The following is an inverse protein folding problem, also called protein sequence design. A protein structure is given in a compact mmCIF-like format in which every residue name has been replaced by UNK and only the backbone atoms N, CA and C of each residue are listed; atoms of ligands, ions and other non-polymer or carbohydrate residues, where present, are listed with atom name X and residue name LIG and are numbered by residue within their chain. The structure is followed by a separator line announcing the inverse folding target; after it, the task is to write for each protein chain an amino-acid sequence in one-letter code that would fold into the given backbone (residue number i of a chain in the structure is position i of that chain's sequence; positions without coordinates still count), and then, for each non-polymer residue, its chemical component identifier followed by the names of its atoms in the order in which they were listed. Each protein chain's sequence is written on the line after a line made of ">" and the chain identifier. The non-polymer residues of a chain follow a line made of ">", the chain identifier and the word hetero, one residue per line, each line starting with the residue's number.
data_IF_300989754929
#
_entry.id   IF_300989754929
#
_cell.length_a   1.000
_cell.length_b   1.000
_cell.length_c   1.000
_cell.angle_alpha   90.00
_cell.angle_beta   90.00
_cell.angle_gamma   90.00
#
_symmetry.space_group_name_H-M   'P 1'
#
loop_
_entity.id
_entity.type
_entity.pdbx_description
1 polymer ?
#
# COMPACT_ATOMS: atom_id res chain seq x y z
N UNK A 1 30.18 45.45 -36.65
CA UNK A 1 29.16 46.15 -35.21
C UNK A 1 28.28 45.01 -35.12
N UNK A 2 27.94 44.57 -33.90
CA UNK A 2 27.50 45.21 -32.79
C UNK A 2 26.01 45.61 -32.96
N UNK A 3 24.98 45.16 -32.57
CA UNK A 3 23.94 44.93 -31.35
C UNK A 3 22.80 44.20 -31.11
N UNK A 4 22.71 43.41 -30.57
CA UNK A 4 22.03 43.35 -29.37
C UNK A 4 20.30 44.15 -29.33
N UNK A 5 19.46 42.64 -28.64
CA UNK A 5 18.58 43.27 -27.84
C UNK A 5 18.44 42.43 -26.96
N UNK A 6 18.90 41.98 -25.81
CA UNK A 6 17.97 41.11 -24.59
C UNK A 6 17.49 42.05 -23.55
N UNK A 7 16.10 42.09 -23.51
CA UNK A 7 15.32 42.14 -22.77
C UNK A 7 15.37 41.46 -21.33
N UNK A 8 16.17 41.23 -20.57
CA UNK A 8 15.83 41.05 -18.57
C UNK A 8 14.85 41.33 -18.51
N UNK A 9 13.98 40.45 -17.81
CA UNK A 9 13.02 40.88 -16.79
C UNK A 9 13.11 39.84 -15.46
N UNK A 10 14.30 40.29 -14.72
CA UNK A 10 14.68 38.99 -13.32
C UNK A 10 13.62 39.38 -12.64
N UNK A 11 12.99 38.01 -12.62
CA UNK A 11 12.21 37.98 -11.37
C UNK A 11 12.88 36.63 -10.48
N UNK A 12 13.67 37.61 -9.64
CA UNK A 12 14.13 37.08 -8.18
C UNK A 12 13.12 35.60 -7.47
N UNK A 13 13.25 35.01 -8.18
CA UNK A 13 13.28 33.34 -7.31
C UNK A 13 13.71 33.36 -5.72
N UNK A 14 12.69 34.46 -4.56
CA UNK A 14 13.16 34.60 -3.77
C UNK A 14 13.11 32.58 -2.94
N UNK A 15 14.37 32.25 -2.76
CA UNK A 15 14.83 31.31 -2.03
C UNK A 15 14.42 31.31 -0.74
N UNK A 16 13.08 31.11 -0.36
CA UNK A 16 12.53 30.94 0.96
C UNK A 16 13.15 30.07 1.71
N UNK A 17 14.38 30.26 2.51
CA UNK A 17 15.22 28.63 3.25
C UNK A 17 14.05 29.02 4.19
N UNK A 18 14.09 27.10 3.66
CA UNK A 18 12.63 26.28 4.57
C UNK A 18 13.66 26.84 6.55
N UNK A 19 12.81 26.63 7.33
CA UNK A 19 12.91 26.66 8.47
C UNK A 19 14.21 25.20 9.21
N UNK A 20 15.18 25.28 9.43
CA UNK A 20 16.40 24.28 9.39
C UNK A 20 15.93 23.06 11.18
N UNK A 21 14.39 23.67 11.35
CA UNK A 21 14.25 22.73 12.97
C UNK A 21 12.48 22.68 12.65
N UNK A 22 12.48 21.76 12.78
CA UNK A 22 11.24 21.36 13.08
C UNK A 22 10.48 21.24 14.20
N UNK A 23 9.80 21.91 13.75
CA UNK A 23 8.56 22.46 14.83
C UNK A 23 7.37 20.38 15.07
N UNK A 24 7.42 19.71 15.99
CA UNK A 24 6.61 18.70 16.32
C UNK A 24 5.24 18.93 16.59
N UNK A 25 4.81 20.28 16.54
CA UNK A 25 3.26 20.59 16.72
C UNK A 25 2.69 20.47 15.60
N UNK A 26 3.73 21.08 14.27
CA UNK A 26 3.06 21.65 12.92
C UNK A 26 4.08 20.68 11.88
N UNK A 27 3.65 19.25 11.60
CA UNK A 27 4.72 19.25 10.88
C UNK A 27 4.31 19.06 8.86
N UNK A 28 5.01 19.53 8.45
CA UNK A 28 4.34 19.90 7.28
C UNK A 28 4.28 18.53 6.66
N UNK A 29 3.26 18.04 5.38
CA UNK A 29 2.73 17.06 5.08
C UNK A 29 3.98 17.00 3.74
N UNK A 30 4.08 18.05 3.29
CA UNK A 30 5.59 17.71 1.87
C UNK A 30 6.83 16.63 2.93
N UNK A 31 6.94 17.54 3.94
CA UNK A 31 8.34 16.71 4.12
C UNK A 31 8.06 15.53 5.21
N UNK A 32 6.81 15.25 5.19
CA UNK A 32 6.78 13.93 5.61
C UNK A 32 6.53 12.84 4.58
N UNK A 33 6.13 13.46 3.42
CA UNK A 33 6.22 12.54 2.57
C UNK A 33 7.29 12.25 1.73
N UNK A 34 8.41 13.06 2.14
CA UNK A 34 10.08 13.05 1.67
C UNK A 34 11.40 12.40 2.44
N UNK A 35 10.69 12.88 3.79
CA UNK A 35 12.00 12.57 4.51
C UNK A 35 11.34 12.03 5.51
N UNK A 36 9.87 11.24 5.57
CA UNK A 36 9.16 10.55 6.73
C UNK A 36 10.49 9.80 7.80
N UNK A 37 10.94 8.61 7.11
CA UNK A 37 11.92 8.11 8.07
C UNK A 37 12.83 8.53 8.88
N UNK A 38 13.23 9.57 8.79
CA UNK A 38 14.73 10.45 9.27
C UNK A 38 13.73 11.16 10.03
N UNK A 39 12.37 11.94 9.88
CA UNK A 39 11.67 12.88 11.07
C UNK A 39 11.35 11.80 12.16
N UNK A 40 11.09 10.54 11.72
CA UNK A 40 10.47 9.48 12.38
C UNK A 40 11.56 8.76 13.61
N UNK A 41 12.69 8.64 12.82
CA UNK A 41 14.07 8.72 13.92
C UNK A 41 14.33 9.21 14.53
N UNK A 42 14.48 10.66 14.32
CA UNK A 42 14.93 11.69 15.03
C UNK A 42 13.64 11.79 16.42
N UNK A 43 12.60 11.67 16.43
CA UNK A 43 11.60 12.32 17.30
C UNK A 43 10.85 10.97 17.70
N UNK A 44 10.34 9.78 17.37
CA UNK A 44 10.18 8.49 18.20
C UNK A 44 11.12 8.61 19.72
N UNK A 45 11.88 8.78 20.07
CA UNK A 45 12.70 8.38 21.15
C UNK A 45 12.51 9.94 22.22
N UNK A 46 11.48 10.63 21.52
CA UNK A 46 11.70 12.05 22.19
C UNK A 46 9.92 12.02 22.68
N UNK A 47 9.02 11.73 21.58
CA UNK A 47 8.03 12.21 21.95
C UNK A 47 6.98 10.36 21.53
N UNK A 48 5.96 10.46 21.72
CA UNK A 48 4.82 9.33 21.24
C UNK A 48 4.51 9.63 20.38
N UNK A 49 4.30 10.76 19.41
CA UNK A 49 3.37 11.40 18.42
C UNK A 49 3.97 12.71 18.07
N UNK A 50 4.06 13.39 16.75
CA UNK A 50 4.01 14.21 16.01
C UNK A 50 2.22 14.78 15.87
N UNK A 51 2.63 16.35 15.71
CA UNK A 51 1.34 16.65 15.06
C UNK A 51 1.55 17.48 13.55
N UNK A 52 0.35 16.85 12.59
CA UNK A 52 0.58 17.34 11.38
C UNK A 52 -0.33 18.27 11.21
N UNK A 53 0.68 19.88 10.08
CA UNK A 53 -0.04 20.52 10.26
C UNK A 53 -1.31 20.83 9.76
N UNK A 54 -1.80 19.72 9.54
CA UNK A 54 -3.53 19.85 9.56
C UNK A 54 -4.43 19.22 10.77
N UNK A 55 -3.46 19.31 11.69
CA UNK A 55 -4.03 18.76 12.80
C UNK A 55 -3.82 17.34 13.56
N UNK A 56 -4.01 16.54 12.03
CA UNK A 56 -3.89 14.79 12.83
C UNK A 56 -2.52 14.52 13.33
N UNK A 57 -2.68 13.54 14.46
CA UNK A 57 -1.78 13.11 15.64
C UNK A 57 -1.44 11.72 15.27
N UNK A 58 0.32 12.13 14.82
CA UNK A 58 1.07 10.93 14.29
C UNK A 58 1.49 10.07 15.27
N UNK A 59 1.08 8.97 15.79
CA UNK A 59 1.53 8.15 16.39
C UNK A 59 2.88 7.26 16.24
N UNK A 60 3.84 7.21 17.09
CA UNK A 60 5.28 7.05 16.26
C UNK A 60 5.44 5.43 16.61
N UNK A 61 5.38 5.54 18.02
CA UNK A 61 6.19 4.22 18.75
C UNK A 61 5.04 3.35 18.74
N UNK A 62 5.73 1.68 18.01
CA UNK A 62 5.19 0.72 17.86
C UNK A 62 4.48 0.27 18.98
N UNK A 63 4.81 0.13 20.12
CA UNK A 63 3.61 0.07 21.37
C UNK A 63 2.32 0.61 21.48
N UNK A 64 2.39 2.10 21.07
CA UNK A 64 1.44 3.18 21.25
C UNK A 64 0.53 2.59 19.93
N UNK A 65 0.80 2.43 18.66
CA UNK A 65 0.20 2.04 17.60
C UNK A 65 -0.39 1.11 17.61
N UNK A 66 0.34 -0.22 18.52
CA UNK A 66 -0.15 -1.40 18.61
C UNK A 66 -1.57 -1.42 19.71
N UNK A 67 -1.47 -0.37 20.77
CA UNK A 67 -2.52 -0.37 21.47
C UNK A 67 -3.60 0.52 20.99
N UNK A 68 -3.48 2.16 20.13
CA UNK A 68 -4.07 2.32 20.23
C UNK A 68 -5.13 1.67 18.40
N UNK A 69 -4.43 0.52 17.47
CA UNK A 69 -5.21 -0.11 16.95
C UNK A 69 -6.49 -0.82 17.31
N UNK A 70 -6.18 -1.38 18.76
CA UNK A 70 -7.28 -2.08 19.44
C UNK A 70 -8.09 -1.66 20.62
N UNK A 71 -7.16 -0.32 21.23
CA UNK A 71 -8.15 0.31 21.88
C UNK A 71 -9.55 0.36 21.89
N UNK A 72 -10.39 0.04 22.48
CA UNK A 72 -11.99 0.34 22.67
C UNK A 72 -12.18 2.30 22.65
N UNK A 73 -10.74 2.67 23.03
CA UNK A 73 -11.17 4.47 23.02
C UNK A 73 -10.75 4.75 21.93
N UNK A 74 -10.45 4.02 20.71
CA UNK A 74 -9.67 4.82 19.61
C UNK A 74 -11.40 3.31 18.67
N UNK A 75 -12.04 4.19 17.08
CA UNK A 75 -12.30 3.40 16.42
C UNK A 75 -11.56 3.61 14.69
N UNK A 76 -11.48 2.67 13.98
CA UNK A 76 -11.49 3.29 12.94
C UNK A 76 -12.57 4.22 12.65
N UNK A 77 -12.23 5.25 11.19
CA UNK A 77 -12.29 6.18 10.98
C UNK A 77 -13.38 5.38 9.38
N UNK A 78 -14.58 6.80 9.58
CA UNK A 78 -15.75 5.98 8.52
C UNK A 78 -15.93 6.90 7.52
N UNK A 79 -16.58 8.25 7.46
CA UNK A 79 -16.64 9.48 6.22
C UNK A 79 -15.91 10.41 6.59
N UNK A 80 -14.92 10.50 8.11
CA UNK A 80 -14.94 12.20 8.07
C UNK A 80 -13.89 12.48 7.89
N UNK A 81 -12.71 11.97 6.85
CA UNK A 81 -11.94 12.02 6.20
C UNK A 81 -12.30 12.50 4.37
N UNK A 82 -13.83 12.26 4.58
CA UNK A 82 -13.97 12.56 3.19
C UNK A 82 -15.10 14.28 3.05
N UNK A 83 -15.58 13.90 4.59
CA UNK A 83 -16.59 14.77 4.80
C UNK A 83 -15.95 16.47 5.50
N UNK A 84 -14.54 16.14 6.11
CA UNK A 84 -13.69 17.43 6.31
C UNK A 84 -13.28 18.37 4.56
N UNK A 85 -13.16 16.90 4.09
CA UNK A 85 -12.28 17.56 2.42
C UNK A 85 -13.92 18.02 1.34
N UNK A 86 -14.93 18.35 2.05
CA UNK A 86 -15.98 18.61 1.49
C UNK A 86 -17.21 17.74 0.32
N UNK A 87 -16.03 16.23 0.50
CA UNK A 87 -17.14 15.24 -0.34
C UNK A 87 -17.73 14.10 0.82
N UNK A 88 -19.31 14.64 -0.01
CA UNK A 88 -20.02 14.28 1.02
C UNK A 88 -21.01 13.28 -0.11
N UNK A 89 -21.10 12.94 -1.23
CA UNK A 89 -22.01 11.94 -1.96
C UNK A 89 -20.79 11.63 -3.27
N UNK A 90 -21.00 10.54 -3.92
CA UNK A 90 -20.10 10.33 -5.21
C UNK A 90 -19.18 9.01 -5.21
N UNK A 91 -18.88 8.34 -5.82
CA UNK A 91 -18.21 7.16 -6.23
C UNK A 91 -17.08 6.90 -5.23
N UNK A 92 -16.50 8.10 -5.22
CA UNK A 92 -15.34 7.90 -3.89
C UNK A 92 -15.85 8.41 -2.73
N UNK A 93 -16.84 8.83 -1.93
CA UNK A 93 -17.57 8.68 -0.86
C UNK A 93 -18.16 7.16 -0.60
N UNK A 94 -18.83 6.52 -1.77
CA UNK A 94 -19.48 5.27 -1.68
C UNK A 94 -18.74 4.09 -1.34
N UNK A 95 -17.01 4.38 -2.11
CA UNK A 95 -16.24 3.54 -1.86
C UNK A 95 -16.03 3.03 -0.06
N UNK A 96 -15.59 4.79 0.22
CA UNK A 96 -15.22 4.89 1.64
C UNK A 96 -16.37 3.95 2.97
N UNK A 97 -17.72 5.24 2.49
CA UNK A 97 -18.92 4.72 3.20
C UNK A 97 -18.93 3.08 3.51
N UNK A 98 -19.23 2.21 2.51
CA UNK A 98 -19.75 1.33 2.01
C UNK A 98 -18.57 0.05 2.31
N UNK A 99 -17.40 0.61 2.60
CA UNK A 99 -15.94 -0.62 2.50
C UNK A 99 -15.63 -1.31 3.90
N UNK A 100 -15.32 -2.11 3.97
CA UNK A 100 -14.80 -2.81 5.09
C UNK A 100 -13.60 -2.24 5.63
N UNK A 101 -13.27 -1.45 5.37
CA UNK A 101 -11.46 -0.98 5.64
C UNK A 101 -12.32 0.08 6.61
N UNK A 102 -13.53 0.74 6.14
CA UNK A 102 -13.66 2.12 7.12
C UNK A 102 -14.94 2.32 8.02
N UNK A 103 -15.00 0.78 8.35
CA UNK A 103 -16.25 0.49 9.46
C UNK A 103 -16.18 -0.15 10.50
N UNK A 104 -17.07 -0.13 11.43
CA UNK A 104 -16.56 -0.26 12.97
C UNK A 104 -18.13 -1.52 13.19
N UNK A 105 -17.22 -2.30 14.32
CA UNK A 105 -18.45 -3.44 15.16
C UNK A 105 -18.79 -4.44 14.69
N UNK A 106 -20.51 -4.58 14.72
CA UNK A 106 -21.23 -5.81 13.55
C UNK A 106 -20.65 -5.64 12.01
N UNK A 107 -21.09 -4.09 11.63
CA UNK A 107 -21.01 -3.40 10.11
C UNK A 107 -19.56 -4.24 9.80
N UNK A 108 -19.00 -3.95 10.08
CA UNK A 108 -17.55 -4.42 9.91
C UNK A 108 -17.42 -6.35 9.93
N UNK A 109 -17.94 -6.66 10.86
CA UNK A 109 -18.71 -7.89 10.74
C UNK A 109 -18.46 -8.65 9.63
N UNK A 110 -19.78 -8.09 9.70
CA UNK A 110 -20.80 -8.57 8.61
C UNK A 110 -19.86 -8.40 7.02
N UNK A 111 -19.50 -7.43 6.72
CA UNK A 111 -19.00 -6.67 5.42
C UNK A 111 -17.70 -7.70 5.25
N UNK A 112 -16.69 -8.08 6.13
CA UNK A 112 -15.53 -8.85 6.27
C UNK A 112 -15.99 -10.35 5.81
N UNK A 113 -17.10 -11.02 6.95
CA UNK A 113 -17.45 -12.30 6.48
C UNK A 113 -17.71 -13.21 5.37
N UNK A 114 -17.93 -12.53 4.69
CA UNK A 114 -18.31 -12.58 3.17
C UNK A 114 -17.04 -13.17 2.32
N UNK A 115 -15.72 -12.35 3.08
CA UNK A 115 -14.78 -13.26 2.56
C UNK A 115 -13.74 -13.94 3.01
N UNK A 116 -14.10 -14.36 4.49
CA UNK A 116 -13.49 -15.14 5.42
C UNK A 116 -13.26 -16.07 4.71
N UNK A 117 -14.17 -17.05 4.14
CA UNK A 117 -13.76 -18.24 4.00
C UNK A 117 -13.19 -18.49 3.10
N UNK A 118 -13.17 -17.46 2.10
CA UNK A 118 -12.75 -17.50 0.32
C UNK A 118 -11.28 -17.06 0.44
N UNK A 119 -10.68 -16.16 1.48
CA UNK A 119 -9.32 -16.15 1.59
C UNK A 119 -8.52 -16.75 3.07
N UNK A 120 -9.10 -17.87 3.02
CA UNK A 120 -8.55 -18.51 4.15
C UNK A 120 -6.90 -19.24 3.66
N UNK A 121 -6.27 -19.52 4.39
CA UNK A 121 -4.59 -19.69 3.88
C UNK A 121 -4.55 -20.88 2.79
N UNK A 122 -4.85 -22.02 3.44
CA UNK A 122 -5.14 -23.14 2.45
C UNK A 122 -5.53 -22.96 1.40
N UNK A 123 -6.92 -21.79 0.96
CA UNK A 123 -7.08 -21.94 -0.15
C UNK A 123 -6.06 -20.85 -1.57
N UNK A 124 -5.77 -19.79 -0.68
CA UNK A 124 -4.76 -19.04 -1.03
C UNK A 124 -3.40 -19.58 -1.25
N UNK A 125 -3.02 -20.34 -0.69
CA UNK A 125 -1.61 -21.36 -0.86
C UNK A 125 -1.67 -22.33 -1.72
N UNK A 126 -2.66 -22.84 -2.46
CA UNK A 126 -3.37 -23.93 -3.16
C UNK A 126 -3.07 -22.84 -4.59
N UNK A 127 -2.75 -21.33 -4.47
CA UNK A 127 -2.71 -20.64 -5.76
C UNK A 127 -1.57 -20.79 -6.05
N UNK A 128 -0.58 -20.93 -5.26
CA UNK A 128 1.03 -20.92 -5.39
C UNK A 128 1.54 -21.28 -6.71
N UNK A 129 0.98 -22.87 -7.33
CA UNK A 129 1.52 -23.20 -8.21
C UNK A 129 1.00 -22.07 -9.57
N UNK A 130 -0.25 -21.73 -9.93
CA UNK A 130 -0.75 -20.82 -11.20
C UNK A 130 -0.01 -19.49 -10.74
N UNK A 131 0.66 -19.06 -9.59
CA UNK A 131 1.27 -17.77 -9.36
C UNK A 131 2.59 -17.64 -9.90
N UNK A 132 3.40 -18.67 -9.51
CA UNK A 132 4.78 -19.34 -10.26
C UNK A 132 5.00 -19.45 -11.34
N UNK A 133 3.74 -20.03 -12.08
CA UNK A 133 3.44 -19.64 -13.73
C UNK A 133 3.80 -18.44 -14.09
N UNK A 134 2.39 -17.99 -13.16
CA UNK A 134 2.40 -16.26 -14.13
C UNK A 134 3.71 -15.81 -14.16
N UNK A 135 4.65 -15.52 -12.58
CA UNK A 135 5.66 -15.03 -12.44
C UNK A 135 6.47 -14.90 -13.46
N UNK A 136 6.94 -16.03 -14.09
CA UNK A 136 7.52 -16.70 -15.58
C UNK A 136 7.22 -16.56 -16.57
N UNK A 137 5.75 -16.53 -16.99
CA UNK A 137 5.09 -16.19 -18.12
C UNK A 137 5.38 -14.50 -18.18
N UNK A 138 5.58 -13.83 -17.32
CA UNK A 138 5.23 -12.52 -17.54
C UNK A 138 6.52 -11.79 -17.33
N UNK A 139 7.78 -12.66 -17.05
CA UNK A 139 9.52 -12.60 -17.42
C UNK A 139 9.85 -13.10 -18.42
N UNK A 140 9.18 -13.72 -19.47
CA UNK A 140 8.97 -14.10 -20.87
C UNK A 140 8.96 -13.16 -21.55
N UNK A 141 7.94 -12.11 -21.67
CA UNK A 141 7.43 -11.10 -21.96
C UNK A 141 8.07 -9.63 -21.80
N UNK A 142 9.32 -9.62 -20.99
CA UNK A 142 10.02 -8.84 -20.25
C UNK A 142 11.37 -8.00 -21.80
N UNK A 143 10.93 -6.99 -21.85
CA UNK A 143 11.74 -7.39 -23.61
C UNK A 143 13.10 -6.94 -23.12
N UNK A 144 14.17 -8.28 -23.94
CA UNK A 144 15.77 -8.00 -23.55
C UNK A 144 16.31 -6.74 -24.24
N UNK A 145 15.66 -5.81 -23.84
CA UNK A 145 16.06 -4.39 -24.41
C UNK A 145 17.65 -4.12 -23.53
N UNK A 146 18.47 -3.14 -23.49
CA UNK A 146 19.05 -2.63 -22.38
C UNK A 146 18.29 -1.76 -21.66
N UNK A 147 17.77 -1.00 -21.57
CA UNK A 147 16.85 -0.36 -20.22
C UNK A 147 15.18 -0.66 -20.46
N UNK A 148 14.81 -1.07 -19.45
CA UNK A 148 13.09 -0.36 -19.28
C UNK A 148 12.90 -0.87 -17.66
N UNK A 149 11.35 -0.07 -17.57
CA UNK A 149 10.96 0.29 -16.49
C UNK A 149 10.49 -1.44 -15.51
N UNK A 150 11.11 -1.43 -14.50
CA UNK A 150 10.92 -3.16 -14.04
C UNK A 150 9.06 -2.86 -13.00
N UNK A 151 8.81 -1.36 -13.26
CA UNK A 151 7.75 -1.08 -12.32
C UNK A 151 6.23 -1.33 -13.19
N UNK A 152 6.63 -1.16 -14.24
CA UNK A 152 5.84 -1.08 -15.67
C UNK A 152 5.43 -2.33 -16.15
N UNK A 153 6.76 -2.93 -16.14
CA UNK A 153 6.26 -3.99 -17.12
C UNK A 153 6.65 -5.22 -16.44
N UNK A 154 6.81 -5.72 -15.06
CA UNK A 154 6.67 -6.64 -14.25
C UNK A 154 5.89 -6.43 -13.24
N UNK A 155 5.94 -5.47 -11.78
CA UNK A 155 5.77 -5.44 -10.67
C UNK A 155 3.89 -5.14 -10.66
N UNK A 156 3.99 -4.16 -11.54
CA UNK A 156 2.13 -3.79 -11.86
C UNK A 156 1.51 -4.97 -12.52
N UNK A 157 2.07 -5.73 -13.10
CA UNK A 157 0.66 -6.26 -13.80
C UNK A 157 0.86 -8.08 -12.83
N UNK A 158 1.77 -8.57 -12.39
CA UNK A 158 1.69 -9.39 -11.81
C UNK A 158 0.06 -9.39 -10.35
N UNK A 159 -0.02 -8.57 -9.63
CA UNK A 159 -0.77 -8.31 -8.66
C UNK A 159 -2.17 -7.68 -9.71
N UNK A 160 -2.45 -7.23 -10.08
CA UNK A 160 -3.61 -7.41 -11.44
C UNK A 160 -3.75 -8.74 -12.00
N UNK A 161 -2.72 -9.27 -12.21
CA UNK A 161 -3.60 -10.58 -13.43
C UNK A 161 -3.87 -11.78 -11.95
N UNK A 162 -2.70 -11.73 -10.93
CA UNK A 162 -3.58 -12.51 -10.11
C UNK A 162 -4.89 -12.06 -9.38
N UNK A 163 -5.42 -10.83 -9.05
CA UNK A 163 -6.54 -10.81 -8.33
C UNK A 163 -7.78 -10.82 -9.65
N UNK A 164 -6.99 -10.49 -10.89
CA UNK A 164 -8.18 -10.78 -12.06
C UNK A 164 -8.33 -12.38 -11.93
N UNK A 165 -7.48 -13.19 -11.95
CA UNK A 165 -7.31 -14.70 -11.64
C UNK A 165 -8.43 -14.98 -10.83
N UNK A 166 -8.09 -14.72 -9.16
CA UNK A 166 -8.39 -15.02 -8.13
C UNK A 166 -10.21 -14.67 -8.12
N UNK A 167 -10.60 -13.13 -9.07
CA UNK A 167 -11.89 -12.75 -9.15
C UNK A 167 -12.82 -13.73 -10.24
N UNK A 168 -12.18 -14.28 -10.93
CA UNK A 168 -12.95 -14.98 -12.35
C UNK A 168 -13.07 -13.79 -13.02
N UNK A 169 -11.90 -12.75 -13.39
CA UNK A 169 -12.22 -11.74 -14.39
C UNK A 169 -11.16 -11.82 -15.58
N UNK A 170 -11.77 -11.92 -16.70
CA UNK A 170 -11.07 -12.00 -18.40
C UNK A 170 -9.61 -11.12 -17.79
N UNK A 171 -8.40 -12.20 -18.05
CA UNK A 171 -7.43 -11.75 -18.25
C UNK A 171 -7.28 -10.27 -18.90
N UNK A 172 -7.50 -10.05 -20.21
CA UNK A 172 -7.69 -9.23 -20.68
C UNK A 172 -7.65 -7.72 -20.24
N UNK A 173 -8.60 -8.00 -19.53
CA UNK A 173 -9.66 -6.61 -18.81
C UNK A 173 -8.36 -5.71 -17.51
N UNK A 174 -7.22 -6.47 -17.02
CA UNK A 174 -6.27 -6.18 -16.24
C UNK A 174 -5.65 -4.56 -16.63
N UNK A 175 -5.49 -4.35 -17.70
CA UNK A 175 -4.55 -2.88 -18.11
C UNK A 175 -5.55 -1.89 -18.03
N UNK A 176 -7.24 -2.68 -17.86
CA UNK A 176 -8.09 -1.58 -18.42
C UNK A 176 -8.39 -1.43 -16.36
N UNK A 177 -8.60 -2.69 -15.61
CA UNK A 177 -8.89 -1.83 -14.30
C UNK A 177 -7.73 -1.22 -13.27
N UNK A 178 -6.53 -1.82 -14.09
CA UNK A 178 -5.25 -1.51 -13.43
C UNK A 178 -4.85 0.21 -13.84
N UNK A 179 -5.68 0.74 -14.56
CA UNK A 179 -5.42 2.12 -14.73
C UNK A 179 -6.65 2.85 -13.82
N UNK A 180 -7.58 2.60 -14.05
CA UNK A 180 -8.50 2.58 -12.79
C UNK A 180 -8.12 2.47 -11.18
N UNK A 181 -7.76 1.53 -10.61
CA UNK A 181 -7.30 1.30 -9.22
C UNK A 181 -6.29 2.60 -9.00
N UNK A 182 -4.79 3.01 -10.02
CA UNK A 182 -3.98 3.82 -9.68
C UNK A 182 -4.43 5.07 -9.51
N UNK A 183 -5.70 5.26 -10.10
CA UNK A 183 -6.21 6.65 -10.07
C UNK A 183 -6.90 6.62 -9.20
N UNK A 184 -7.74 5.54 -8.67
CA UNK A 184 -8.84 5.40 -7.31
C UNK A 184 -8.29 5.33 -5.82
N UNK A 185 -6.78 4.74 -6.06
CA UNK A 185 -6.14 4.62 -4.82
C UNK A 185 -5.19 5.76 -4.44
N UNK A 186 -5.51 6.94 -4.77
CA UNK A 186 -5.28 8.27 -4.41
C UNK A 186 -5.89 8.82 -3.43
N UNK A 187 -7.23 8.45 -3.41
CA UNK A 187 -8.33 8.90 -2.27
C UNK A 187 -7.92 8.11 -1.01
N UNK A 188 -7.23 6.92 -0.96
CA UNK A 188 -6.77 6.57 0.27
C UNK A 188 -5.55 7.05 0.91
N UNK A 189 -4.97 7.98 0.37
CA UNK A 189 -3.45 8.77 0.71
C UNK A 189 -3.90 10.59 1.37
N UNK A 190 -3.03 10.85 2.02
CA UNK A 190 -3.41 12.17 2.61
C UNK A 190 -2.64 13.38 1.50
N UNK A 191 -2.60 13.20 1.06
CA UNK A 191 -1.83 13.89 -0.40
C UNK A 191 -2.20 14.47 -1.91
N UNK A 192 -3.51 14.21 -1.66
CA UNK A 192 -4.02 14.41 -3.28
C UNK A 192 -5.06 15.76 -3.08
N UNK A 193 -4.49 16.68 -3.94
CA UNK A 193 -5.20 17.74 -4.09
C UNK A 193 -6.67 18.39 -5.02
N UNK A 194 -7.38 19.53 -5.00
CA UNK A 194 -8.61 19.42 -5.13
C UNK A 194 -8.41 19.34 -6.39
N UNK A 195 -7.54 19.72 -7.34
CA UNK A 195 -7.93 19.85 -9.11
C UNK A 195 -7.73 18.22 -9.00
N UNK A 196 -7.04 17.14 -8.34
CA UNK A 196 -6.89 15.79 -8.38
C UNK A 196 -8.26 15.00 -8.45
N UNK A 197 -9.38 15.40 -7.47
CA UNK A 197 -10.84 15.16 -7.13
C UNK A 197 -11.57 14.33 -8.83
N UNK A 198 -11.84 15.21 -9.30
CA UNK A 198 -12.78 14.76 -10.13
C UNK A 198 -12.19 13.45 -11.51
N UNK A 199 -10.97 13.78 -11.36
CA UNK A 199 -10.25 12.31 -12.71
C UNK A 199 -10.00 11.06 -11.60
N UNK A 200 -10.29 11.19 -10.30
CA UNK A 200 -10.00 9.72 -9.52
C UNK A 200 -11.78 9.64 -8.78
N UNK A 201 -12.48 10.60 -8.65
CA UNK A 201 -14.32 10.31 -9.32
C UNK A 201 -14.75 9.28 -10.32
N UNK A 202 -14.31 10.13 -11.41
CA UNK A 202 -14.56 9.53 -12.60
C UNK A 202 -13.88 7.91 -12.51
N UNK A 203 -12.55 8.12 -12.36
CA UNK A 203 -12.12 6.37 -12.39
C UNK A 203 -12.99 5.51 -11.27
N UNK A 204 -13.21 6.23 -9.95
CA UNK A 204 -14.39 5.54 -9.57
C UNK A 204 -15.85 4.82 -9.70
N UNK A 205 -16.25 5.35 -10.25
CA UNK A 205 -17.26 5.80 -11.60
C UNK A 205 -17.39 4.46 -12.41
N UNK A 206 -15.84 4.45 -13.12
CA UNK A 206 -15.95 3.62 -14.11
C UNK A 206 -15.86 2.33 -13.81
N UNK A 207 -15.06 2.28 -12.24
CA UNK A 207 -14.20 0.69 -11.74
C UNK A 207 -15.83 0.61 -10.72
N UNK A 208 -16.51 1.63 -10.08
CA UNK A 208 -17.51 0.57 -9.97
C UNK A 208 -18.61 0.12 -10.69
N UNK A 209 -18.64 0.74 -12.37
CA UNK A 209 -19.58 -0.05 -13.18
C UNK A 209 -19.08 -1.15 -13.72
N UNK A 210 -17.79 -1.22 -13.92
CA UNK A 210 -17.08 -2.48 -14.53
C UNK A 210 -17.71 -3.41 -13.51
N UNK A 211 -17.52 -3.52 -12.15
CA UNK A 211 -17.45 -4.68 -11.27
C UNK A 211 -18.88 -4.68 -11.14
N UNK A 212 -20.16 -3.84 -11.38
CA UNK A 212 -21.36 -4.20 -11.35
C UNK A 212 -21.70 -5.34 -12.63
N UNK A 213 -20.91 -4.84 -13.78
CA UNK A 213 -21.25 -5.37 -14.81
C UNK A 213 -21.18 -7.28 -14.88
N UNK A 214 -18.76 -7.25 -13.93
CA UNK A 214 -19.41 -8.39 -13.66
C UNK A 214 -19.97 -8.92 -12.72
N UNK A 215 -20.15 -8.68 -11.74
CA UNK A 215 -21.47 -9.48 -10.95
C UNK A 215 -22.43 -10.08 -11.78
N UNK A 216 -23.15 -8.81 -12.57
CA UNK A 216 -24.31 -8.78 -13.02
C UNK A 216 -24.20 -10.17 -14.23
N UNK A 217 -23.39 -10.59 -14.72
CA UNK A 217 -22.50 -11.58 -15.40
C UNK A 217 -22.09 -12.99 -14.98
N UNK A 218 -21.46 -12.72 -13.67
CA UNK A 218 -21.66 -14.12 -13.00
C UNK A 218 -22.97 -14.57 -12.38
N UNK A 219 -23.69 -13.44 -11.96
CA UNK A 219 -24.64 -13.95 -11.26
C UNK A 219 -25.87 -15.16 -12.06
N UNK A 220 -25.38 -14.64 -13.36
CA UNK A 220 -26.43 -15.40 -14.55
C UNK A 220 -25.54 -16.67 -14.77
N UNK A 221 -24.35 -16.93 -14.56
CA UNK A 221 -23.08 -18.10 -14.92
C UNK A 221 -22.24 -18.53 -13.80
N UNK A 222 -22.98 -19.14 -12.75
CA UNK A 222 -22.52 -19.72 -11.34
C UNK A 222 -21.45 -20.35 -12.03
N UNK A 223 -20.18 -20.60 -11.39
CA UNK A 223 -19.01 -21.53 -11.10
C UNK A 223 -18.78 -21.50 -10.13
N UNK A 224 -17.77 -22.91 -9.53
CA UNK A 224 -17.08 -22.91 -8.40
C UNK A 224 -15.58 -22.06 -8.36
N UNK A 225 -15.99 -20.67 -8.53
CA UNK A 225 -14.70 -19.81 -8.68
C UNK A 225 -15.01 -18.93 -7.34
N UNK A 226 -13.80 -18.14 -6.98
CA UNK A 226 -14.34 -17.14 -6.01
C UNK A 226 -15.54 -16.29 -5.91
N UNK A 227 -15.86 -15.63 -7.12
CA UNK A 227 -16.29 -14.93 -7.28
C UNK A 227 -18.36 -15.37 -6.94
N UNK A 228 -18.48 -16.64 -7.65
CA UNK A 228 -19.31 -17.75 -6.98
C UNK A 228 -19.69 -17.82 -5.77
N UNK A 229 -18.36 -18.24 -5.50
CA UNK A 229 -18.48 -18.74 -3.52
C UNK A 229 -18.57 -17.25 -2.66
N UNK A 230 -17.97 -16.29 -3.07
CA UNK A 230 -18.80 -15.14 -2.37
C UNK A 230 -19.99 -14.24 -3.00
N UNK A 231 -20.22 -14.30 -3.77
CA UNK A 231 -21.92 -13.61 -3.97
C UNK A 231 -23.07 -15.38 -3.41
N UNK A 232 -22.39 -16.29 -2.96
CA UNK A 232 -23.32 -17.21 -2.59
C UNK A 232 -22.80 -17.19 -1.03
N UNK A 233 -21.91 -16.79 -0.21
CA UNK A 233 -21.87 -16.55 0.78
C UNK A 233 -22.72 -14.86 1.46
N UNK A 234 -22.45 -14.10 0.20
CA UNK A 234 -23.32 -12.42 0.42
C UNK A 234 -24.89 -12.90 0.68
N UNK A 235 -25.56 -14.00 -0.08
CA UNK A 235 -26.91 -14.49 -0.18
C UNK A 235 -27.10 -15.20 0.87
N UNK A 236 -26.60 -16.58 1.37
CA UNK A 236 -26.95 -17.25 2.32
C UNK A 236 -27.00 -16.43 4.14
N UNK A 237 -25.82 -15.08 3.92
CA UNK A 237 -25.87 -14.57 5.02
C UNK A 237 -27.40 -13.10 5.09
N UNK A 238 -27.06 -12.56 4.02
CA UNK A 238 -28.50 -12.06 3.60
C UNK A 238 -28.32 -11.09 4.55
N UNK A 239 -26.92 -10.42 4.78
CA UNK A 239 -26.92 -8.74 5.85
C UNK A 239 -26.26 -7.96 4.96
N UNK A 240 -25.27 -8.43 3.46
CA UNK A 240 -25.38 -6.95 3.01
C UNK A 240 -25.90 -6.39 2.14
N UNK A 241 -26.72 -4.78 2.15
CA UNK A 241 -27.25 -4.37 0.71
C UNK A 241 -26.37 -4.66 -0.56
N UNK A 242 -26.96 -4.43 -1.63
CA UNK A 242 -26.75 -4.42 -3.06
C UNK A 242 -25.13 -3.59 -3.31
N UNK A 243 -25.04 -2.14 -2.82
CA UNK A 243 -24.22 -1.40 -2.60
C UNK A 243 -23.12 -2.03 -1.71
N UNK A 244 -23.36 -2.37 -0.73
CA UNK A 244 -21.93 -2.97 -0.02
C UNK A 244 -21.19 -4.59 -0.63
N UNK A 245 -22.11 -4.79 -1.55
CA UNK A 245 -21.65 -5.79 -1.70
C UNK A 245 -20.50 -5.77 -3.25
N UNK A 246 -21.09 -4.81 -4.11
CA UNK A 246 -19.89 -4.12 -4.89
C UNK A 246 -19.05 -3.32 -4.32
N UNK A 247 -18.83 -2.81 -3.13
CA UNK A 247 -18.30 -1.77 -3.14
C UNK A 247 -17.03 -2.93 -2.44
N UNK A 248 -17.15 -4.07 -1.82
CA UNK A 248 -16.46 -4.86 -0.81
C UNK A 248 -15.43 -5.34 -1.94
N UNK A 249 -16.00 -5.66 -3.57
CA UNK A 249 -15.23 -6.18 -4.50
C UNK A 249 -14.31 -5.34 -5.26
N UNK A 250 -14.94 -3.84 -4.92
CA UNK A 250 -14.05 -2.61 -5.69
C UNK A 250 -12.90 -2.73 -4.87
N UNK A 251 -13.60 -2.48 -3.35
CA UNK A 251 -12.31 -2.46 -2.67
C UNK A 251 -11.33 -3.23 -2.07
N UNK A 252 -11.59 -4.64 -2.70
CA UNK A 252 -11.01 -5.69 -2.73
C UNK A 252 -9.54 -5.58 -3.91
N UNK A 253 -10.58 -5.29 -4.83
CA UNK A 253 -9.70 -4.48 -6.25
C UNK A 253 -8.09 -3.80 -6.05
N UNK A 254 -8.76 -2.61 -5.39
CA UNK A 254 -8.14 -1.62 -5.08
C UNK A 254 -6.51 -2.45 -3.94
N UNK A 255 -7.01 -2.95 -3.50
CA UNK A 255 -6.25 -3.08 -2.31
C UNK A 255 -5.23 -4.19 -2.29
N UNK A 256 -5.51 -5.31 -3.15
CA UNK A 256 -4.90 -6.40 -3.85
C UNK A 256 -3.71 -5.85 -4.75
N UNK A 257 -4.17 -4.46 -5.51
CA UNK A 257 -3.28 -4.53 -6.31
C UNK A 257 -1.58 -3.24 -6.08
N UNK A 258 -2.36 -2.17 -6.06
CA UNK A 258 -1.14 -1.19 -5.75
C UNK A 258 -0.09 -1.35 -3.91
N UNK A 259 -0.41 -2.14 -3.20
CA UNK A 259 0.40 -2.26 -2.34
C UNK A 259 1.39 -3.57 -2.75
N UNK A 260 0.69 -4.37 -3.12
CA UNK A 260 1.76 -5.40 -3.84
C UNK A 260 2.96 -4.98 -4.45
N UNK A 261 2.45 -4.21 -5.35
CA UNK A 261 3.23 -3.04 -7.24
C UNK A 261 4.06 -3.03 -6.01
N UNK A 262 4.14 -2.21 -4.79
CA UNK A 262 4.85 -0.77 -4.59
C UNK A 262 5.97 -1.90 -3.29
N UNK A 263 5.72 -2.99 -3.34
CA UNK A 263 6.70 -3.68 -2.54
C UNK A 263 7.34 -4.40 -3.45
N UNK A 264 7.08 -4.68 -4.45
CA UNK A 264 7.22 -5.79 -5.74
C UNK A 264 8.84 -4.60 -6.08
N UNK A 265 8.44 -3.69 -6.19
CA UNK A 265 9.45 -2.98 -6.83
C UNK A 265 10.53 -2.41 -5.82
N UNK A 266 10.25 -2.38 -4.35
CA UNK A 266 10.84 -1.95 -2.92
C UNK A 266 12.00 -3.17 -2.43
N UNK A 267 11.16 -4.32 -2.79
CA UNK A 267 11.83 -5.41 -2.45
C UNK A 267 13.35 -5.48 -3.19
N UNK A 268 13.27 -6.01 -4.47
CA UNK A 268 14.70 -5.80 -5.24
C UNK A 268 15.47 -4.96 -4.81
N UNK A 269 15.15 -3.30 -5.26
CA UNK A 269 15.77 -2.06 -4.74
C UNK A 269 16.68 -2.20 -3.25
N UNK A 270 15.75 -2.89 -2.34
CA UNK A 270 16.76 -3.06 -1.16
C UNK A 270 17.67 -4.08 -1.34
N UNK A 271 17.51 -4.81 -1.65
CA UNK A 271 18.35 -6.39 -2.04
C UNK A 271 19.28 -5.53 -3.21
N UNK A 272 19.23 -4.60 -4.08
CA UNK A 272 20.72 -4.50 -5.20
C UNK A 272 21.12 -3.40 -4.13
N UNK A 273 20.74 -2.56 -2.98
CA UNK A 273 21.57 -2.02 -2.62
C UNK A 273 22.53 -2.78 -1.62
N UNK A 274 22.20 -4.10 -1.18
CA UNK A 274 23.09 -5.17 -0.45
C UNK A 274 23.67 -6.43 -1.48
N UNK A 275 24.56 -6.07 -2.01
CA UNK A 275 25.22 -7.08 -3.10
C UNK A 275 25.64 -8.48 -2.75
N UNK A 276 25.57 -8.83 -1.56
CA UNK A 276 25.99 -9.65 -0.98
C UNK A 276 24.66 -10.36 -0.92
N UNK A 277 23.55 -9.78 -0.07
CA UNK A 277 22.38 -10.56 0.19
C UNK A 277 21.94 -11.12 -1.08
N UNK A 278 22.03 -10.26 -2.18
CA UNK A 278 21.53 -10.54 -3.49
C UNK A 278 21.73 -11.93 -4.30
N UNK A 279 23.34 -11.52 -4.01
CA UNK A 279 24.01 -12.82 -4.74
C UNK A 279 24.27 -14.01 -3.61
N UNK A 280 23.98 -13.95 -3.00
CA UNK A 280 23.71 -15.31 -2.11
C UNK A 280 22.18 -15.79 -1.79
N UNK A 281 21.51 -14.87 -2.71
CA UNK A 281 20.04 -15.47 -2.98
C UNK A 281 19.78 -16.22 -4.13
N UNK A 282 20.78 -15.53 -5.11
CA UNK A 282 20.40 -16.21 -6.73
C UNK A 282 21.40 -17.50 -6.25
N UNK A 283 22.43 -18.15 -5.29
CA UNK A 283 23.14 -19.15 -5.26
C UNK A 283 21.65 -20.14 -4.48
N UNK A 284 21.22 -19.59 -3.04
CA UNK A 284 20.35 -19.86 -2.27
C UNK A 284 19.11 -19.40 -1.89
N UNK A 285 18.25 -19.53 -2.46
CA UNK A 285 16.43 -18.86 -2.43
C UNK A 285 16.36 -19.43 -0.90
N UNK A 286 16.83 -19.98 -0.12
CA UNK A 286 16.21 -20.58 1.34
C UNK A 286 15.66 -19.18 2.32
N UNK A 287 16.50 -18.33 1.75
CA UNK A 287 16.25 -16.64 2.52
C UNK A 287 15.46 -15.91 1.65
N UNK A 288 14.45 -16.08 0.72
CA UNK A 288 13.35 -15.32 -0.14
C UNK A 288 12.25 -15.06 0.72
N UNK A 289 11.70 -16.31 1.89
CA UNK A 289 10.68 -15.22 2.42
C UNK A 289 11.27 -14.58 3.72
N UNK A 290 12.23 -14.65 4.42
CA UNK A 290 12.81 -13.60 5.23
C UNK A 290 13.35 -12.12 4.36
N UNK A 291 13.90 -12.17 3.28
CA UNK A 291 13.88 -10.94 2.61
C UNK A 291 12.55 -10.24 2.05
N UNK A 292 11.50 -11.09 1.90
CA UNK A 292 10.30 -10.58 1.95
C UNK A 292 9.59 -10.04 3.22
N UNK A 293 9.50 -10.53 3.99
CA UNK A 293 9.36 -10.06 5.60
C UNK A 293 10.26 -8.38 5.69
N UNK A 294 11.43 -8.85 5.75
CA UNK A 294 12.33 -7.53 5.95
C UNK A 294 12.09 -6.55 4.65
N UNK A 295 11.58 -6.60 3.83
CA UNK A 295 11.28 -5.67 2.83
C UNK A 295 10.08 -4.85 2.92
N UNK A 296 9.26 -5.78 3.38
CA UNK A 296 7.84 -5.37 3.91
C UNK A 296 8.04 -4.67 5.24
N UNK A 297 9.00 -4.75 5.98
CA UNK A 297 9.04 -4.62 7.46
C UNK A 297 9.71 -2.67 7.38
N UNK A 298 10.99 -3.05 6.65
CA UNK A 298 11.81 -1.86 6.06
C UNK A 298 11.32 -0.09 5.03
N UNK A 299 10.29 -0.94 4.52
CA UNK A 299 9.82 -0.17 3.02
C UNK A 299 8.62 -0.59 3.16
N UNK A 300 7.51 -0.85 4.01
CA UNK A 300 6.15 -0.92 4.07
C UNK A 300 4.94 0.00 2.56
N UNK A 301 4.73 -0.86 2.28
CA UNK A 301 3.29 -0.09 0.86
C UNK A 301 2.44 0.55 1.68
N UNK A 302 1.89 0.50 3.31
CA UNK A 302 1.24 1.23 3.91
C UNK A 302 1.64 1.89 5.04
N UNK A 303 1.82 3.40 5.33
CA UNK A 303 2.53 4.36 5.84
C UNK A 303 2.02 4.45 7.22
N UNK A 304 0.63 4.61 7.20
CA UNK A 304 -0.42 4.48 8.59
C UNK A 304 -1.46 4.48 8.43
N UNK A 305 -1.93 3.94 9.56
CA UNK A 305 -3.64 3.36 9.14
C UNK A 305 -4.55 4.58 10.11
N UNK A 306 -5.49 5.42 9.71
CA UNK A 306 -6.27 6.48 10.39
C UNK A 306 -7.27 5.62 11.62
N UNK A 307 -7.06 6.31 12.87
CA UNK A 307 -7.89 6.20 14.01
C UNK A 307 -8.53 7.85 14.17
N UNK A 308 -9.65 7.89 14.93
CA UNK A 308 -10.53 8.76 15.60
C UNK A 308 -10.24 8.75 17.21
N UNK A 309 -10.04 9.29 17.85
CA UNK A 309 -10.11 9.16 19.32
C UNK A 309 -11.43 9.46 20.01
N UNK A 310 -12.04 8.15 20.92
CA UNK A 310 -13.09 8.48 21.32
C UNK A 310 -13.24 9.06 22.69
N UNK A 311 -12.08 9.49 23.40
CA UNK A 311 -12.00 10.21 24.61
C UNK A 311 -10.30 10.63 24.56
N UNK A 312 -10.35 11.26 25.49
CA UNK A 312 -8.90 11.70 25.59
C UNK A 312 -8.06 11.10 26.42
N UNK A 313 -6.92 10.64 25.22
CA UNK A 313 -5.90 9.33 25.98
C UNK A 313 -4.44 10.30 26.32
N UNK A 314 -4.18 9.44 27.49
CA UNK A 314 -2.46 9.30 27.84
C UNK A 314 -1.37 8.43 27.27
N UNK A 315 -0.66 9.14 27.20
CA UNK A 315 0.48 8.55 26.35
C UNK A 315 1.75 8.99 26.97
N UNK A 316 2.42 8.74 28.27
CA UNK A 316 3.51 8.59 28.92
C UNK A 316 3.63 10.71 29.40
N UNK A 317 2.12 10.72 29.51
CA UNK A 317 2.24 12.13 30.41
C UNK A 317 1.61 13.23 29.10
N UNK A 318 1.78 12.67 27.64
CA UNK A 318 1.13 13.59 26.43
C UNK A 318 -0.35 12.59 26.31
N UNK A 319 -1.23 13.96 26.38
CA UNK A 319 -2.47 13.63 26.29
C UNK A 319 -2.84 13.64 24.27
N UNK A 320 -3.16 12.64 23.95
CA UNK A 320 -4.40 13.01 22.11
C UNK A 320 -5.75 13.59 23.06
N UNK A 321 -6.17 14.05 22.44
CA UNK A 321 -7.44 14.90 22.61
C UNK A 321 -8.76 13.84 21.95
N UNK A 322 -9.83 13.93 22.66
CA UNK A 322 -10.58 13.24 22.09
C UNK A 322 -11.33 14.02 21.07
N UNK A 323 -12.12 13.45 20.05
CA UNK A 323 -12.38 13.70 18.90
C UNK A 323 -11.19 14.12 17.62
N UNK A 324 -9.45 13.57 18.22
CA UNK A 324 -8.70 13.86 17.50
C UNK A 324 -8.66 12.78 16.46
N UNK A 325 -8.36 13.34 15.10
CA UNK A 325 -7.85 11.67 14.13
C UNK A 325 -6.12 11.78 14.24
N UNK A 326 -6.00 10.34 14.46
CA UNK A 326 -4.66 9.85 14.72
C UNK A 326 -4.56 9.27 13.55
N UNK A 327 -3.20 9.17 13.13
CA UNK A 327 -2.41 8.29 11.82
C UNK A 327 -1.31 7.66 12.86
N UNK A 328 -1.51 6.46 13.17
CA UNK A 328 -1.05 5.31 13.67
C UNK A 328 0.18 4.88 12.44
N UNK A 329 1.49 5.36 12.39
CA UNK A 329 2.83 5.34 11.74
C UNK A 329 2.86 4.22 12.17
N UNK A 330 2.49 3.10 10.85
CA UNK A 330 3.64 1.86 10.54
C UNK A 330 4.69 1.93 10.03
N UNK A 331 5.08 2.78 9.34
CA UNK A 331 6.32 3.05 8.53
C UNK A 331 7.47 3.49 9.97
N UNK A 332 6.79 4.28 10.77
CA UNK A 332 7.52 4.35 12.38
C UNK A 332 7.90 3.33 12.99
N UNK A 333 6.60 2.37 13.61
CA UNK A 333 7.04 1.30 14.38
C UNK A 333 7.74 0.19 14.04
N UNK A 334 7.54 0.21 12.53
CA UNK A 334 7.96 -0.77 11.34
C UNK A 334 9.77 -0.44 11.81
N UNK A 335 10.42 0.29 12.15
CA UNK A 335 11.72 1.11 12.45
C UNK A 335 12.11 1.27 13.73
N UNK A 336 10.88 0.93 14.70
CA UNK A 336 11.06 1.45 16.21
C UNK A 336 12.18 0.31 16.71
N UNK A 337 13.55 1.56 17.62
CA UNK A 337 14.66 0.43 17.77
C UNK A 337 14.12 0.28 19.18
N UNK A 338 13.22 0.34 19.51
CA UNK A 338 12.54 -0.15 21.19
C UNK A 338 12.36 -2.10 20.51
N UNK A 339 12.23 -2.24 19.25
CA UNK A 339 11.79 -3.71 18.70
C UNK A 339 12.33 -3.79 17.65
N UNK A 340 13.28 -3.00 17.18
CA UNK A 340 14.55 -3.76 16.39
C UNK A 340 15.99 -3.18 16.54
N UNK A 341 16.30 -4.19 16.53
CA UNK A 341 18.02 -3.87 16.50
C UNK A 341 18.89 -2.89 15.75
N UNK A 342 19.10 -2.11 15.11
CA UNK A 342 19.67 -1.08 13.96
C UNK A 342 18.14 -1.33 12.82
N UNK A 343 17.40 -0.54 13.38
CA UNK A 343 16.01 -0.74 12.54
C UNK A 343 16.10 0.13 11.20
N UNK A 344 17.04 0.98 10.68
CA UNK A 344 17.13 1.36 9.80
C UNK A 344 18.15 0.34 8.50
N UNK A 345 18.40 -0.92 8.62
CA UNK A 345 19.44 -2.11 7.79
C UNK A 345 18.49 -2.85 7.54
N UNK A 346 18.77 -3.10 6.30
CA UNK A 346 17.84 -3.97 5.45
C UNK A 346 18.89 -5.49 6.44
N UNK A 347 18.10 -6.64 7.06
CA UNK A 347 18.61 -7.87 7.54
C UNK A 347 17.59 -9.16 7.32
N UNK A 348 18.05 -9.83 6.79
CA UNK A 348 17.09 -10.73 6.57
C UNK A 348 17.72 -11.98 7.40
N UNK A 349 18.34 -11.63 8.82
CA UNK A 349 18.07 -13.01 9.43
C UNK A 349 17.84 -11.97 10.62
N UNK A 350 16.95 -11.28 10.70
CA UNK A 350 16.06 -10.73 11.91
C UNK A 350 15.70 -11.94 12.28
N UNK A 351 15.84 -12.27 13.58
CA UNK A 351 14.85 -13.06 14.35
C UNK A 351 12.97 -12.49 14.87
N UNK A 352 12.54 -11.69 14.99
CA UNK A 352 11.84 -10.67 15.48
C UNK A 352 10.61 -9.96 14.13
N UNK A 353 10.45 -11.43 13.14
CA UNK A 353 9.55 -10.95 11.89
C UNK A 353 8.45 -11.47 11.71
N UNK A 354 8.19 -12.50 12.81
CA UNK A 354 7.16 -13.51 12.57
C UNK A 354 5.49 -12.82 12.65
N UNK A 355 5.58 -11.36 13.29
CA UNK A 355 4.29 -10.90 13.42
C UNK A 355 4.64 -9.52 13.16
N UNK A 356 5.16 -8.86 12.64
CA UNK A 356 5.36 -6.85 12.19
C UNK A 356 3.92 -6.60 11.95
N UNK A 357 3.68 -5.09 12.47
CA UNK A 357 2.37 -4.77 12.21
C UNK A 357 2.19 -4.17 10.13
N UNK A 358 3.22 -4.70 9.50
CA UNK A 358 3.22 -4.31 7.88
C UNK A 358 1.89 -4.79 7.46
N UNK A 359 0.95 -5.67 7.45
CA UNK A 359 -0.06 -6.26 7.38
C UNK A 359 -1.60 -5.51 8.60
N UNK A 360 -0.95 -4.50 9.24
CA UNK A 360 -1.92 -3.91 10.70
C UNK A 360 -2.35 -5.47 11.62
N UNK A 361 -3.10 -4.89 12.73
CA UNK A 361 -3.16 -5.94 13.66
C UNK A 361 -4.86 -5.77 13.93
N UNK A 362 -5.20 -6.17 14.70
CA UNK A 362 -6.28 -6.64 15.54
C UNK A 362 -7.59 -7.29 14.42
N UNK A 363 -8.59 -6.70 14.27
CA UNK A 363 -10.12 -6.97 13.46
C UNK A 363 -9.79 -6.42 12.07
N UNK A 364 -9.36 -5.59 11.31
CA UNK A 364 -8.72 -5.21 10.10
C UNK A 364 -7.73 -5.92 9.85
N UNK A 365 -6.77 -6.39 10.59
CA UNK A 365 -5.22 -7.44 9.48
C UNK A 365 -6.31 -7.59 8.66
N UNK A 366 -4.84 -7.24 7.19
CA UNK A 366 -5.12 -7.84 6.05
C UNK A 366 -5.37 -8.78 5.70
N UNK A 367 -6.42 -9.15 4.80
CA UNK A 367 -7.23 -10.10 4.20
C UNK A 367 -5.96 -11.06 3.23
N UNK A 368 -5.77 -10.23 2.33
CA UNK A 368 -4.59 -10.48 1.19
C UNK A 368 -3.38 -11.02 1.64
N UNK A 369 -2.73 -11.04 3.30
CA UNK A 369 -1.26 -11.05 3.62
C UNK A 369 -0.71 -12.30 3.42
N UNK A 370 -1.45 -13.64 2.69
CA UNK A 370 -0.90 -14.80 2.51
C UNK A 370 -0.56 -14.60 0.84
N UNK A 371 -1.65 -14.04 0.37
CA UNK A 371 -1.51 -13.44 -1.23
C UNK A 371 -0.43 -12.68 -1.46
N UNK A 372 -0.03 -11.79 -1.12
CA UNK A 372 0.78 -10.46 -1.14
C UNK A 372 2.17 -11.23 -0.76
N UNK A 373 2.41 -12.22 0.10
CA UNK A 373 3.48 -12.95 0.42
C UNK A 373 3.77 -13.94 -0.85
N UNK A 374 2.92 -14.45 -1.24
CA UNK A 374 3.18 -15.68 -2.54
C UNK A 374 3.47 -15.18 -3.25
N UNK A 375 2.67 -13.88 -3.72
CA UNK A 375 2.92 -12.88 -5.13
C UNK A 375 4.49 -12.49 -4.83
N UNK A 376 5.32 -11.79 -3.63
CA UNK A 376 6.71 -11.24 -3.19
C UNK A 376 7.56 -12.35 -3.34
N UNK A 377 7.25 -13.46 -2.60
CA UNK A 377 8.53 -14.57 -2.71
C UNK A 377 8.48 -14.79 -4.31
N UNK A 378 7.11 -15.52 -5.18
CA UNK A 378 7.16 -16.22 -6.40
C UNK A 378 7.89 -15.52 -7.61
N UNK A 379 7.91 -14.33 -7.25
CA UNK A 379 8.11 -12.98 -8.03
C UNK A 379 9.60 -12.43 -7.84
N UNK A 380 9.91 -12.52 -6.61
CA UNK A 380 11.03 -12.41 -5.95
C UNK A 380 12.59 -14.05 -6.68
N UNK A 381 11.78 -14.67 -6.79
CA UNK A 381 12.34 -15.88 -6.77
C UNK A 381 12.91 -16.25 -8.45
N UNK A 382 11.72 -15.72 -8.80
CA UNK A 382 12.01 -15.40 -10.94
C UNK A 382 12.87 -14.62 -11.13
N UNK A 383 12.43 -13.52 -10.17
CA UNK A 383 13.93 -12.28 -10.75
C UNK A 383 15.07 -13.11 -10.43
N UNK A 384 15.54 -13.84 -9.32
CA UNK A 384 16.81 -14.33 -8.97
C UNK A 384 17.24 -14.99 -9.75
N UNK A 385 16.44 -16.14 -9.96
CA UNK A 385 16.83 -17.12 -10.91
C UNK A 385 17.19 -16.20 -12.57
N UNK A 386 16.54 -15.83 -13.49
CA UNK A 386 16.13 -14.85 -14.46
C UNK A 386 17.02 -13.56 -15.22
N UNK A 387 17.37 -12.93 -13.55
CA UNK A 387 18.44 -11.51 -14.16
C UNK A 387 19.39 -11.85 -12.51
N UNK A 388 20.08 -12.67 -12.44
CA UNK A 388 20.92 -12.50 -11.38
C UNK A 388 22.01 -11.38 -11.63
N UNK A 389 22.06 -11.14 -12.57
CA UNK A 389 22.62 -9.51 -13.03
C UNK A 389 21.92 -8.03 -13.06
N UNK A 390 20.75 -8.61 -12.53
CA UNK A 390 19.88 -7.06 -12.83
C UNK A 390 20.76 -5.96 -11.92
N UNK A 391 20.43 -4.99 -12.75
CA UNK A 391 21.29 -3.73 -12.20
C UNK A 391 20.46 -2.40 -11.87
N UNK A 392 20.10 -1.52 -11.35
CA UNK A 392 19.07 -0.35 -11.60
C UNK A 392 20.35 0.61 -12.21
N UNK A 393 20.02 1.39 -13.65
CA UNK A 393 20.53 2.31 -14.33
C UNK A 393 20.24 3.85 -14.02
N UNK A 394 18.91 3.93 -13.57
CA UNK A 394 18.43 5.46 -13.22
C UNK A 394 18.67 5.65 -12.04
N UNK A 395 17.58 6.78 -11.19
CA UNK A 395 17.83 7.04 -10.30
C UNK A 395 16.92 5.42 -9.51
N UNK A 396 17.83 5.39 -7.81
CA UNK A 396 17.27 4.45 -7.19
C UNK A 396 15.84 4.40 -6.54
N UNK A 397 14.83 3.29 -6.64
CA UNK A 397 13.19 3.94 -6.64
C UNK A 397 12.98 4.09 -5.17
N UNK A 398 12.26 4.65 -4.82
CA UNK A 398 12.09 5.28 -3.29
C UNK A 398 10.56 5.82 -2.99
N UNK A 399 10.17 5.07 -1.68
CA UNK A 399 8.57 5.50 -1.74
C UNK A 399 8.35 6.65 -1.03
N UNK A 400 7.51 7.35 -1.78
CA UNK A 400 6.90 8.85 -1.56
C UNK A 400 5.07 8.54 -0.80
N UNK A 401 5.31 9.39 0.62
CA UNK A 401 4.03 8.93 1.30
C UNK A 401 4.14 8.77 2.46
N UNK A 402 3.79 9.78 4.06
CA UNK A 402 3.79 8.95 5.15
C UNK A 402 2.64 8.43 5.81
N UNK A 403 1.33 8.54 5.09
CA UNK A 403 -0.12 8.14 5.58
C UNK A 403 -0.70 7.04 4.39
N UNK A 404 -1.34 6.49 4.78
CA UNK A 404 -2.43 5.51 4.30
C UNK A 404 -1.68 5.03 2.91
N UNK A 405 -1.79 4.21 1.78
CA UNK A 405 -1.14 4.12 0.82
C UNK A 405 0.23 4.32 0.04
N UNK A 406 1.07 4.67 0.29
CA UNK A 406 2.36 4.81 -0.14
C UNK A 406 2.91 4.54 -1.79
N UNK A 407 3.53 5.67 -2.49
CA UNK A 407 3.98 4.92 -4.30
C UNK A 407 5.53 4.61 -4.68
N UNK A 408 5.74 3.62 -5.02
CA UNK A 408 6.99 3.37 -5.25
C UNK A 408 7.17 4.40 -6.72
N UNK A 409 8.32 4.90 -6.86
CA UNK A 409 8.69 5.49 -7.90
C UNK A 409 9.30 4.33 -8.83
N UNK A 410 9.52 5.07 -10.34
CA UNK A 410 9.96 3.53 -11.30
C UNK A 410 10.74 3.51 -11.11
N UNK A 411 11.07 1.64 -11.57
CA UNK A 411 12.35 1.15 -11.60
C UNK A 411 13.26 1.02 -13.26
N UNK A 412 14.07 2.09 -13.57
CA UNK A 412 15.05 1.40 -14.52
C UNK A 412 15.56 0.72 -14.49
N UNK A 413 15.86 -0.39 -15.22
CA UNK A 413 16.84 -1.43 -15.02
C UNK A 413 16.95 -2.15 -16.17
N UNK A 414 18.90 -2.53 -16.27
CA UNK A 414 19.30 -3.36 -17.42
C UNK A 414 19.64 -5.00 -16.60
N UNK A 415 19.31 -5.86 -17.30
CA UNK A 415 19.74 -7.56 -16.81
C UNK A 415 20.69 -7.87 -16.73
N UNK A 416 22.12 -6.65 -16.82
CA UNK A 416 23.01 -6.85 -16.93
C UNK A 416 24.07 -8.33 -17.71
N UNK A 417 23.13 -8.37 -19.02
CA UNK A 417 24.21 -9.24 -20.33
C UNK A 417 24.85 -8.52 -20.69
N UNK A 418 26.18 -9.28 -20.46
CA UNK A 418 27.49 -8.81 -21.20
C UNK A 418 27.19 -9.24 -23.02
N UNK A 419 27.59 -8.31 -23.66
CA UNK A 419 27.55 -8.56 -25.26
C UNK A 419 28.54 -9.27 -25.87
#
# INVERSE_FOLDING_TARGET
>A
MITSSISGTDQQFQNATQPKELDPDAVPVSRLDSEGHEIFAEWRPKLPFLRREDGVFLVLRADDIFLLGTDPRTRQIETELMLNRGVTRGAVFDLIRYSMLFSNGEVHVKRRSAFAKTFAFRMIDALRPEITKLTEHLWDDVPRVDDFDFAEMYASKLPALTIASVLGLPFGDAPFFTRLVYNVSRCLSPSWGEDDFPEIEASAVELQDYVRAVVADRSRRISDDFLSCYLKAVREEGTLSPIEEIMQLVFLILAGSDATRNAMVMLPTLLLQNPVVWSSLCHDQSGVAAAVEEGLRLEPSVGSFPRLALEDIDLDGYVLPKGSFLALSIMSGLRDERHYEHPQLFDIKRKQMRRHLGFGAGVHRCLGEALARIELQEGLRTLLRRAPNLRVTGDWPRMIGHGGARRATGMTVNLGVDR
#
